data_IF_732680651662
#
_entry.id   IF_732680651662
#
_cell.length_a   1.000
_cell.length_b   1.000
_cell.length_c   1.000
_cell.angle_alpha   90.00
_cell.angle_beta   90.00
_cell.angle_gamma   90.00
#
_symmetry.space_group_name_H-M   'P 1'
#
loop_
_entity.id
_entity.type
_entity.pdbx_description
1 polymer ?
#
# COMPACT_ATOMS: atom_id res chain seq x y z
N UNK A 1 25.81 -4.47 11.50
CA UNK A 1 25.44 -2.94 12.77
C UNK A 1 24.54 -2.12 12.08
N UNK A 2 24.56 -2.86 10.83
CA UNK A 2 23.68 -1.70 10.00
C UNK A 2 22.76 -1.29 10.46
N UNK A 3 21.36 -1.77 11.12
CA UNK A 3 20.19 -2.11 11.54
C UNK A 3 20.47 -1.95 13.30
N UNK A 4 19.26 -0.88 13.94
CA UNK A 4 19.39 -1.44 15.36
C UNK A 4 18.32 -2.56 15.77
N UNK A 5 17.64 -3.17 15.28
CA UNK A 5 16.44 -3.92 15.55
C UNK A 5 16.79 -4.97 16.64
N UNK A 6 17.83 -6.16 16.07
CA UNK A 6 18.35 -7.20 16.53
C UNK A 6 18.95 -6.59 18.24
N UNK A 7 19.92 -5.40 18.27
CA UNK A 7 20.06 -4.89 19.26
C UNK A 7 19.14 -4.49 20.66
N UNK A 8 18.16 -4.10 19.81
CA UNK A 8 16.66 -3.74 20.40
C UNK A 8 15.78 -4.12 21.09
N UNK A 9 15.75 -5.96 20.21
CA UNK A 9 15.16 -7.18 20.89
C UNK A 9 13.66 -7.03 19.85
N UNK A 10 14.21 -6.32 19.00
CA UNK A 10 12.59 -5.99 17.72
C UNK A 10 12.48 -7.13 17.25
N UNK A 11 12.80 -8.59 17.21
CA UNK A 11 12.94 -9.59 16.48
C UNK A 11 11.08 -10.10 16.09
N UNK A 12 11.12 -10.52 14.63
CA UNK A 12 9.66 -10.03 14.27
C UNK A 12 9.38 -9.27 13.48
N UNK A 13 9.77 -8.22 13.97
CA UNK A 13 9.77 -6.88 13.15
C UNK A 13 10.08 -6.70 11.73
N UNK A 14 10.83 -6.92 11.25
CA UNK A 14 11.32 -6.90 9.74
C UNK A 14 10.53 -7.56 8.65
N UNK A 15 9.57 -8.33 8.83
CA UNK A 15 8.99 -8.60 8.07
C UNK A 15 7.34 -8.01 8.07
N UNK A 16 7.34 -6.95 8.41
CA UNK A 16 6.34 -6.25 8.60
C UNK A 16 6.53 -4.74 7.83
N UNK A 17 7.99 -4.87 7.15
CA UNK A 17 8.07 -3.27 6.17
C UNK A 17 7.88 -4.37 4.77
N UNK A 18 8.27 -5.37 4.81
CA UNK A 18 7.14 -6.57 3.23
C UNK A 18 6.04 -6.30 3.21
N UNK A 19 4.98 -6.80 4.20
CA UNK A 19 4.05 -6.38 4.65
C UNK A 19 3.45 -5.18 4.18
N UNK A 20 3.91 -3.82 4.73
CA UNK A 20 3.92 -2.57 4.16
C UNK A 20 3.63 -1.94 2.93
N UNK A 21 4.82 -2.61 2.23
CA UNK A 21 4.59 -2.79 0.58
C UNK A 21 3.57 -3.50 0.10
N UNK A 22 3.36 -4.31 0.28
CA UNK A 22 1.74 -5.31 0.17
C UNK A 22 0.73 -4.94 0.12
N UNK A 23 0.48 -4.26 1.42
CA UNK A 23 -0.89 -3.31 1.93
C UNK A 23 -0.48 -2.27 0.95
N UNK A 24 0.79 -1.05 0.89
CA UNK A 24 0.52 0.00 0.06
C UNK A 24 0.02 -0.59 -1.23
N UNK A 25 0.71 -0.95 -1.85
CA UNK A 25 0.22 -1.43 -3.29
C UNK A 25 -1.55 -2.10 -3.08
N UNK A 26 -2.03 -2.64 -2.67
CA UNK A 26 -3.21 -3.20 -2.55
C UNK A 26 -4.55 -2.36 -1.84
N UNK A 27 -4.05 -1.48 -1.05
CA UNK A 27 -4.62 -0.18 -0.92
C UNK A 27 -4.70 0.71 -2.05
N UNK A 28 -4.04 1.32 -2.53
CA UNK A 28 -3.48 2.17 -3.74
C UNK A 28 -4.31 1.23 -5.07
N UNK A 29 -4.13 0.55 -5.60
CA UNK A 29 -4.84 -0.32 -6.51
C UNK A 29 -6.30 0.02 -6.28
N UNK A 30 -6.82 -0.18 -5.25
CA UNK A 30 -8.53 -0.15 -4.42
C UNK A 30 -8.73 1.48 -4.84
N UNK A 31 -8.08 2.03 -4.40
CA UNK A 31 -8.20 3.42 -4.32
C UNK A 31 -8.37 4.42 -5.82
N UNK A 32 -7.42 3.82 -6.84
CA UNK A 32 -7.30 3.93 -7.83
C UNK A 32 -8.65 3.79 -8.58
N UNK A 33 -8.96 2.46 -8.70
CA UNK A 33 -10.61 1.81 -9.02
C UNK A 33 -11.77 2.93 -8.36
N UNK A 34 -11.94 3.10 -7.58
CA UNK A 34 -12.74 4.29 -7.35
C UNK A 34 -12.56 5.92 -6.93
N UNK A 35 -11.24 6.50 -7.47
CA UNK A 35 -10.81 7.62 -7.65
C UNK A 35 -10.74 8.00 -8.87
N UNK A 36 -10.55 6.92 -9.67
CA UNK A 36 -10.21 7.33 -11.21
C UNK A 36 -8.89 7.74 -11.45
N UNK A 37 -8.28 8.71 -12.19
CA UNK A 37 -7.27 9.19 -12.66
C UNK A 37 -6.70 9.90 -11.37
N UNK A 38 -5.76 8.81 -10.56
CA UNK A 38 -5.35 9.69 -9.25
C UNK A 38 -3.61 10.10 -9.70
N UNK A 39 -2.91 9.96 -11.07
CA UNK A 39 -1.96 10.51 -11.29
C UNK A 39 -2.24 12.12 -12.10
N UNK A 40 -3.13 11.91 -12.32
CA UNK A 40 -3.60 13.61 -13.00
C UNK A 40 -3.90 14.19 -11.89
N UNK A 41 -4.37 13.61 -10.93
CA UNK A 41 -4.64 14.73 -9.56
C UNK A 41 -3.30 15.17 -8.98
N UNK A 42 -2.50 14.07 -8.57
CA UNK A 42 -1.00 14.23 -8.55
C UNK A 42 -0.62 15.13 -9.58
N UNK A 43 -0.48 15.51 -10.80
CA UNK A 43 0.42 15.93 -11.67
C UNK A 43 -0.41 17.79 -11.34
N UNK A 44 -1.29 17.61 -10.64
CA UNK A 44 -1.95 18.86 -10.65
C UNK A 44 -1.79 19.76 -8.81
N UNK A 45 -1.31 18.58 -8.24
CA UNK A 45 -0.66 18.78 -7.29
C UNK A 45 -2.24 18.51 -6.30
N UNK A 46 -2.96 17.95 -6.55
CA UNK A 46 -4.70 17.10 -5.75
C UNK A 46 -4.37 16.33 -5.02
N UNK A 47 -3.82 16.61 -3.67
CA UNK A 47 -3.94 14.92 -3.16
C UNK A 47 -5.12 14.83 -2.18
N UNK A 48 -5.98 15.65 -2.23
CA UNK A 48 -7.27 15.99 -0.76
C UNK A 48 -8.06 14.44 -1.01
N UNK A 49 -8.10 14.26 -2.78
CA UNK A 49 -8.99 12.62 -2.64
C UNK A 49 -8.82 11.79 -1.90
N UNK A 50 -7.47 11.81 -2.89
CA UNK A 50 -6.57 10.26 -1.91
C UNK A 50 -6.83 10.28 -0.40
N UNK A 51 -6.12 11.73 0.18
CA UNK A 51 -6.60 11.52 1.68
C UNK A 51 -7.44 11.33 2.89
N UNK A 52 -8.44 11.88 1.81
CA UNK A 52 -10.01 11.79 2.33
C UNK A 52 -10.41 9.89 2.17
N UNK A 53 -10.26 9.35 1.09
CA UNK A 53 -10.48 7.64 0.72
C UNK A 53 -9.48 6.96 2.07
N UNK A 54 -8.38 7.62 2.34
CA UNK A 54 -7.41 6.39 2.79
C UNK A 54 -8.05 6.79 4.39
N UNK A 55 -8.65 8.53 5.28
CA UNK A 55 -8.95 8.31 6.44
C UNK A 55 -10.51 7.62 6.73
N UNK A 56 -11.51 7.31 5.44
CA UNK A 56 -12.53 6.77 5.42
C UNK A 56 -12.10 5.46 5.43
N UNK A 57 -11.57 4.74 4.41
CA UNK A 57 -11.44 3.47 4.20
C UNK A 57 -9.82 2.89 5.40
N UNK A 58 -9.46 3.22 5.66
CA UNK A 58 -8.64 3.07 6.52
C UNK A 58 -8.22 3.53 8.03
N UNK A 59 -7.78 4.94 8.14
CA UNK A 59 -7.22 5.31 9.09
C UNK A 59 -8.54 5.54 10.52
N UNK A 60 -9.73 6.13 10.07
CA UNK A 60 -11.05 6.02 10.99
C UNK A 60 -10.87 4.88 11.80
N UNK A 61 -10.74 3.55 11.10
CA UNK A 61 -11.07 2.29 11.82
C UNK A 61 -10.19 1.84 13.07
N UNK A 62 -8.54 2.43 13.38
CA UNK A 62 -8.20 2.53 13.93
C UNK A 62 -7.42 0.59 13.96
N UNK A 63 -7.88 0.00 15.82
CA UNK A 63 -7.78 -0.96 15.67
C UNK A 63 -8.68 -2.28 15.68
N UNK A 64 -10.28 -1.34 15.44
CA UNK A 64 -11.44 -2.14 15.16
C UNK A 64 -11.24 -3.33 14.11
N UNK A 65 -10.16 -3.69 13.64
CA UNK A 65 -10.30 -5.05 12.30
C UNK A 65 -8.21 -5.10 12.55
N UNK A 66 -8.07 -6.58 12.95
CA UNK A 66 -7.15 -6.70 12.31
C UNK A 66 -6.66 -6.55 11.05
N UNK A 67 -5.15 -7.00 10.48
CA UNK A 67 -4.79 -5.92 9.26
C UNK A 67 -5.20 -6.57 7.86
N UNK A 68 -5.56 -8.06 8.19
CA UNK A 68 -5.97 -9.30 7.29
C UNK A 68 -7.18 -8.61 7.23
N UNK A 69 -8.03 -8.53 7.79
CA UNK A 69 -9.53 -8.31 8.11
C UNK A 69 -9.17 -6.33 7.31
N UNK A 70 -8.91 -5.70 7.58
CA UNK A 70 -9.05 -4.74 7.44
C UNK A 70 -8.75 -4.14 5.64
N UNK A 71 -7.34 -5.05 4.69
CA UNK A 71 -7.38 -5.26 3.48
C UNK A 71 -8.80 -6.05 2.86
N UNK A 72 -9.01 -7.12 3.26
CA UNK A 72 -10.24 -7.60 2.65
C UNK A 72 -11.03 -6.84 2.86
N UNK A 73 -11.62 -5.92 3.69
CA UNK A 73 -12.93 -4.54 3.65
C UNK A 73 -12.91 -3.86 2.81
N UNK A 74 -11.35 -3.09 2.91
CA UNK A 74 -11.71 -2.27 2.19
C UNK A 74 -11.09 -2.79 0.57
N UNK A 75 -10.36 -3.80 -0.19
CA UNK A 75 -10.19 -3.82 -1.49
C UNK A 75 -10.50 -4.85 -2.04
N UNK A 76 -12.22 -5.93 -0.95
CA UNK A 76 -12.77 -7.11 -1.66
C UNK A 76 -11.85 -8.12 -1.84
N UNK A 77 -10.75 -8.07 -1.26
CA UNK A 77 -9.90 -9.21 -1.26
C UNK A 77 -8.29 -9.31 -0.33
N UNK A 78 -8.02 -10.86 0.21
CA UNK A 78 -7.14 -10.60 1.21
C UNK A 78 -6.04 -10.75 0.85
N UNK A 79 -4.99 -10.58 1.52
CA UNK A 79 -3.79 -9.10 1.20
C UNK A 79 -3.11 -10.44 0.05
N UNK A 80 -2.64 -10.26 -1.06
CA UNK A 80 -1.93 -10.75 -1.89
C UNK A 80 -0.31 -10.13 -2.26
N UNK A 81 0.97 -10.61 -3.16
CA UNK A 81 1.62 -9.82 -3.45
C UNK A 81 1.32 -9.81 -5.03
N UNK A 82 0.05 -9.68 -5.59
CA UNK A 82 0.06 -9.34 -6.69
C UNK A 82 -0.16 -8.12 -6.98
N UNK A 83 -0.97 -6.60 -6.94
CA UNK A 83 -0.97 -5.46 -6.71
C UNK A 83 0.77 -5.09 -6.51
N UNK A 84 1.51 -5.25 -5.52
CA UNK A 84 3.00 -4.89 -5.32
C UNK A 84 3.72 -5.72 -6.65
N UNK A 85 3.59 -6.76 -7.03
CA UNK A 85 4.22 -6.84 -8.27
C UNK A 85 4.05 -6.02 -9.49
N UNK A 86 2.38 -6.25 -9.34
CA UNK A 86 1.80 -5.03 -10.71
C UNK A 86 2.85 -4.15 -10.65
N UNK A 87 2.72 -3.21 -9.67
CA UNK A 87 2.79 -2.22 -9.83
C UNK A 87 4.71 -1.86 -9.52
N UNK A 88 5.32 -2.44 -8.98
CA UNK A 88 6.68 -2.97 -9.76
C UNK A 88 7.33 -2.82 -11.17
N UNK A 89 6.42 -3.74 -11.73
CA UNK A 89 6.84 -4.16 -13.20
C UNK A 89 6.29 -3.52 -13.78
N UNK A 90 5.10 -2.45 -13.64
CA UNK A 90 4.48 -1.07 -14.40
C UNK A 90 5.22 0.27 -14.09
N UNK A 91 6.33 0.39 -13.35
CA UNK A 91 7.10 0.88 -12.98
C UNK A 91 8.24 0.73 -13.23
N UNK A 92 9.21 -0.01 -13.23
CA UNK A 92 10.70 -0.79 -13.92
C UNK A 92 10.61 -0.86 -15.16
N UNK A 93 9.99 -2.23 -15.31
CA UNK A 93 10.28 -2.66 -16.60
C UNK A 93 10.35 -1.42 -17.68
N UNK A 94 9.06 -0.71 -17.96
CA UNK A 94 9.59 0.34 -18.95
C UNK A 94 10.85 1.08 -19.14
N UNK A 95 11.19 1.49 -17.92
CA UNK A 95 12.50 2.73 -17.42
C UNK A 95 13.44 2.24 -17.97
N UNK A 96 13.25 0.85 -17.94
CA UNK A 96 14.64 -0.41 -18.26
C UNK A 96 14.81 -1.16 -19.68
N UNK A 97 13.63 -1.15 -20.31
CA UNK A 97 13.00 -1.46 -21.20
C UNK A 97 13.37 -2.89 -21.66
N UNK A 98 12.27 -3.68 -20.23
CA UNK A 98 12.30 -5.42 -20.19
C UNK A 98 10.78 -5.23 -20.85
N UNK A 99 10.26 -6.15 -21.30
CA UNK A 99 9.49 -6.98 -21.80
C UNK A 99 8.68 -7.87 -20.76
#
# INVERSE_FOLDING_TARGET
LQDVHWSAGLFGYFPTYALGNMYASQFFEAARRQLGDVDQQFANGEFRSLLNWLREHIHQHGQRFPAGRLVEVVTGEPLSTGPLMKHLNDRFRPLYGLS
#
